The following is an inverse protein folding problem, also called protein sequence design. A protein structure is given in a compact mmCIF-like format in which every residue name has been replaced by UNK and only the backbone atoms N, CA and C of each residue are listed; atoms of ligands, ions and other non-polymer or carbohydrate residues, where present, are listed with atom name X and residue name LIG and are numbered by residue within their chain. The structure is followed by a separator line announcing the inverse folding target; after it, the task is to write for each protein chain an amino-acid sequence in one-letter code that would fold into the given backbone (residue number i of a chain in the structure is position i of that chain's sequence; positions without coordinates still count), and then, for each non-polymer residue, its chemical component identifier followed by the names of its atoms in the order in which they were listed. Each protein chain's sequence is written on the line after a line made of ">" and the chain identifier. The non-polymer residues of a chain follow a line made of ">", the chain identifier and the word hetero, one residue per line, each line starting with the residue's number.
data_IF_443219734196
#
_entry.id   IF_443219734196
#
_cell.length_a   1.000
_cell.length_b   1.000
_cell.length_c   1.000
_cell.angle_alpha   90.00
_cell.angle_beta   90.00
_cell.angle_gamma   90.00
#
_symmetry.space_group_name_H-M   'P 1'
#
loop_
_entity.id
_entity.type
_entity.pdbx_description
1 polymer ?
#
# COMPACT_ATOMS: atom_id res chain seq x y z
N UNK A 1 13.69 7.63 15.48
CA UNK A 1 13.46 8.75 16.57
C UNK A 1 14.30 9.32 17.27
N UNK A 2 13.93 10.08 18.44
CA UNK A 2 14.89 11.30 18.46
C UNK A 2 15.23 11.34 20.17
N UNK A 3 17.03 11.16 20.49
CA UNK A 3 17.22 10.82 21.95
C UNK A 3 16.97 11.40 23.06
N UNK A 4 16.17 11.56 23.90
CA UNK A 4 15.48 12.44 25.22
C UNK A 4 14.06 12.80 24.66
N UNK A 5 13.09 12.24 23.60
CA UNK A 5 11.53 12.49 23.45
C UNK A 5 11.07 11.40 24.31
N UNK A 6 10.28 12.04 24.77
CA UNK A 6 9.07 11.51 25.74
C UNK A 6 7.96 10.42 24.77
N UNK A 7 8.30 9.15 25.15
CA UNK A 7 7.70 7.82 24.33
C UNK A 7 6.65 7.31 25.04
N UNK A 8 5.65 6.67 24.56
CA UNK A 8 4.52 5.97 25.22
C UNK A 8 4.99 4.74 24.81
N UNK A 9 5.74 4.39 23.91
CA UNK A 9 6.71 2.55 24.31
C UNK A 9 7.69 2.76 24.44
N UNK A 10 7.97 1.34 24.77
CA UNK A 10 9.31 0.53 25.15
C UNK A 10 10.54 0.91 24.83
N UNK A 11 10.86 1.06 23.43
CA UNK A 11 11.85 0.51 22.88
C UNK A 11 11.62 1.91 21.69
N UNK A 12 10.95 3.17 21.23
CA UNK A 12 11.49 3.94 19.96
C UNK A 12 12.32 4.28 19.11
N UNK A 13 13.90 3.86 20.04
CA UNK A 13 14.84 4.31 18.96
C UNK A 13 15.36 2.68 18.02
N UNK A 14 13.98 1.91 17.99
CA UNK A 14 14.41 0.61 16.97
C UNK A 14 13.32 1.25 16.02
N UNK A 15 12.74 2.74 15.53
CA UNK A 15 11.97 2.74 14.90
C UNK A 15 12.92 3.76 14.20
N UNK A 16 13.32 3.66 12.79
CA UNK A 16 13.60 4.06 11.70
C UNK A 16 12.78 4.04 10.22
N UNK A 17 12.21 4.65 10.10
CA UNK A 17 11.16 4.08 8.69
C UNK A 17 11.03 5.06 8.11
N UNK A 18 10.70 5.52 6.68
CA UNK A 18 10.37 6.09 5.27
C UNK A 18 9.19 5.91 4.69
N UNK A 19 8.40 6.66 4.87
CA UNK A 19 6.91 6.11 4.52
C UNK A 19 6.82 6.80 3.16
N UNK A 20 6.51 5.83 1.78
CA UNK A 20 6.19 6.51 0.65
C UNK A 20 4.28 6.20 0.46
N UNK A 21 4.23 7.24 0.76
CA UNK A 21 2.57 7.50 0.40
C UNK A 21 2.18 8.05 -0.81
N UNK A 22 1.06 6.90 -1.51
CA UNK A 22 0.53 7.29 -2.60
C UNK A 22 -0.18 8.46 -2.51
N UNK A 23 -0.47 9.47 -3.34
CA UNK A 23 -0.83 10.98 -2.75
C UNK A 23 -1.62 11.30 -4.02
N UNK A 24 -2.35 10.51 -5.03
CA UNK A 24 -2.66 11.37 -6.28
C UNK A 24 -4.14 10.48 -6.56
N UNK A 25 -4.14 9.44 -6.15
CA UNK A 25 -5.62 8.29 -6.07
C UNK A 25 -5.81 7.52 -4.80
N UNK A 26 -6.87 6.44 -4.80
CA UNK A 26 -7.53 5.92 -3.77
C UNK A 26 -8.47 6.77 -3.01
N UNK A 27 -8.83 6.65 -2.32
CA UNK A 27 -10.79 7.37 -1.45
C UNK A 27 -10.43 8.12 -1.67
N UNK A 28 -9.23 8.45 -1.27
CA UNK A 28 -9.10 10.44 -1.67
C UNK A 28 -9.46 11.21 -2.67
N UNK A 29 -9.86 10.52 -3.77
CA UNK A 29 -10.32 11.43 -5.20
C UNK A 29 -11.17 11.77 -4.65
N UNK A 30 -11.85 11.56 -3.56
CA UNK A 30 -13.27 12.58 -3.30
C UNK A 30 -14.28 12.55 -4.27
N UNK A 31 -14.43 11.09 -4.77
CA UNK A 31 -15.56 10.60 -6.00
C UNK A 31 -16.45 10.13 -5.04
N UNK A 32 -17.45 10.93 -4.35
CA UNK A 32 -18.65 9.55 -3.82
C UNK A 32 -19.84 10.98 -3.27
N UNK A 33 -20.89 10.11 -3.44
CA UNK A 33 -22.07 10.81 -3.38
C UNK A 33 -22.81 10.42 -2.42
N UNK A 34 -23.66 11.41 -1.72
CA UNK A 34 -24.60 11.98 -0.25
C UNK A 34 -25.32 10.70 -0.30
N UNK A 35 -26.33 9.89 0.43
CA UNK A 35 -27.57 8.84 0.78
C UNK A 35 -28.30 9.79 0.13
N UNK A 36 -29.33 9.29 -0.17
CA UNK A 36 -30.62 10.11 -0.69
C UNK A 36 -30.45 11.17 -1.49
N UNK A 37 -29.35 10.99 -2.19
CA UNK A 37 -29.32 12.02 -3.54
C UNK A 37 -29.64 11.39 -4.40
N UNK A 38 -30.52 12.36 -5.51
CA UNK A 38 -30.55 11.34 -7.18
C UNK A 38 -29.32 11.07 -7.37
N UNK A 39 -28.39 11.54 -7.55
CA UNK A 39 -26.48 11.03 -8.14
C UNK A 39 -26.48 9.68 -7.46
N UNK A 40 -26.50 9.28 -5.71
CA UNK A 40 -26.16 7.95 -5.40
C UNK A 40 -27.28 7.09 -5.65
N UNK A 41 -28.46 7.29 -5.85
CA UNK A 41 -29.64 6.63 -6.25
C UNK A 41 -29.02 6.02 -7.67
N UNK A 42 -29.09 6.87 -8.81
CA UNK A 42 -28.49 6.67 -10.05
C UNK A 42 -27.52 5.73 -9.76
N UNK A 43 -25.96 5.88 -8.73
CA UNK A 43 -25.21 5.14 -8.89
C UNK A 43 -25.30 3.73 -8.49
N UNK A 44 -26.46 3.32 -7.46
CA UNK A 44 -26.88 2.27 -6.97
C UNK A 44 -27.68 1.15 -8.42
N UNK A 45 -28.36 2.36 -8.90
CA UNK A 45 -29.27 1.45 -10.06
C UNK A 45 -28.39 0.99 -10.91
N UNK A 46 -27.10 1.67 -11.02
CA UNK A 46 -26.45 1.15 -12.47
C UNK A 46 -25.17 -0.16 -11.69
N UNK A 47 -24.88 -0.20 -10.21
CA UNK A 47 -24.21 -0.92 -10.11
C UNK A 47 -25.34 -2.64 -9.84
N UNK A 48 -26.79 -2.14 -9.65
CA UNK A 48 -27.34 -3.61 -9.46
C UNK A 48 -27.99 -4.08 -10.82
N UNK A 49 -28.61 -3.22 -11.63
CA UNK A 49 -29.30 -3.22 -12.72
C UNK A 49 -28.35 -3.60 -14.30
N UNK A 50 -27.54 -2.99 -14.45
CA UNK A 50 -26.46 -2.96 -15.33
C UNK A 50 -25.16 -4.03 -15.23
N UNK A 51 -24.63 -3.56 -13.38
CA UNK A 51 -23.75 -4.32 -13.06
C UNK A 51 -23.68 -6.19 -12.48
N UNK A 52 -24.87 -5.91 -12.13
CA UNK A 52 -25.15 -7.17 -11.35
C UNK A 52 -25.02 -8.09 -9.84
N UNK A 53 -24.78 -5.84 -9.46
CA UNK A 53 -23.98 -6.05 -8.11
C UNK A 53 -24.92 -6.28 -6.95
N UNK A 54 -25.29 -7.49 -6.44
CA UNK A 54 -26.07 -7.88 -4.93
C UNK A 54 -25.72 -8.28 -3.36
N UNK A 55 -24.24 -7.34 -3.52
CA UNK A 55 -23.35 -6.98 -2.19
C UNK A 55 -23.75 -5.91 -1.35
N UNK A 56 -24.85 -4.97 -2.00
CA UNK A 56 -25.21 -3.76 -1.57
C UNK A 56 -25.95 -4.20 -0.71
N UNK A 57 -25.72 -4.18 1.07
CA UNK A 57 -27.00 -4.69 1.89
C UNK A 57 -28.02 -3.75 2.54
N UNK A 58 -27.93 -2.58 2.47
CA UNK A 58 -29.06 -1.88 2.67
C UNK A 58 -28.72 -0.46 1.32
N UNK A 59 -29.61 -0.78 0.63
CA UNK A 59 -29.43 0.52 -0.81
C UNK A 59 -30.25 1.87 -0.65
N UNK A 60 -31.34 1.41 -0.19
CA UNK A 60 -31.94 2.66 0.33
C UNK A 60 -31.70 3.94 1.56
N UNK A 61 -31.52 5.21 1.20
CA UNK A 61 -30.68 6.04 2.22
C UNK A 61 -29.17 5.65 2.43
N UNK A 62 -28.41 5.49 1.38
CA UNK A 62 -26.85 4.44 0.87
C UNK A 62 -26.37 5.23 0.24
N UNK A 63 -25.07 6.12 1.40
CA UNK A 63 -23.87 6.87 0.42
C UNK A 63 -23.15 5.72 -0.34
N UNK A 64 -22.55 5.93 -1.31
CA UNK A 64 -21.75 5.36 -2.14
C UNK A 64 -20.27 6.12 -2.48
N UNK A 65 -18.96 5.36 -2.41
CA UNK A 65 -17.71 5.99 -2.93
C UNK A 65 -16.70 5.18 -3.43
N UNK A 66 -15.68 6.02 -4.40
CA UNK A 66 -15.41 5.46 -5.72
C UNK A 66 -13.87 4.76 -4.84
N UNK A 67 -13.46 3.47 -4.56
CA UNK A 67 -11.58 3.76 -4.54
C UNK A 67 -10.79 3.29 -6.12
N UNK A 68 -10.57 4.20 -6.84
CA UNK A 68 -9.56 3.88 -7.94
C UNK A 68 -8.07 3.67 -7.57
N UNK A 69 -7.22 2.58 -8.20
CA UNK A 69 -6.03 1.70 -8.03
C UNK A 69 -5.69 1.68 -9.17
N UNK A 70 -4.54 2.64 -9.85
CA UNK A 70 -3.84 2.42 -11.27
C UNK A 70 -2.63 1.68 -11.29
N UNK A 71 -2.11 1.01 -12.17
CA UNK A 71 -0.70 0.33 -12.94
C UNK A 71 0.24 1.59 -12.54
N UNK A 72 -0.13 2.51 -13.22
CA UNK A 72 0.80 4.13 -13.45
C UNK A 72 1.20 4.61 -12.38
N UNK A 73 -0.55 4.89 -11.29
CA UNK A 73 0.02 5.26 -9.87
C UNK A 73 0.95 4.63 -8.91
N UNK A 74 0.84 3.62 -9.16
CA UNK A 74 1.67 2.05 -8.35
C UNK A 74 2.85 2.05 -8.55
N UNK A 75 3.16 2.02 -10.05
CA UNK A 75 4.65 1.56 -10.35
C UNK A 75 5.63 3.11 -10.35
N UNK A 76 4.58 4.09 -10.47
CA UNK A 76 4.77 5.81 -9.97
C UNK A 76 5.57 5.85 -8.77
N UNK A 77 5.10 5.26 -7.64
CA UNK A 77 5.23 5.56 -6.16
C UNK A 77 6.40 4.49 -5.68
N UNK A 78 6.11 2.89 -6.42
CA UNK A 78 6.85 1.73 -5.74
C UNK A 78 8.33 2.37 -6.41
N UNK A 79 8.52 2.90 -7.72
CA UNK A 79 10.00 3.19 -8.22
C UNK A 79 10.50 4.20 -6.97
N UNK A 80 9.59 5.07 -6.41
CA UNK A 80 10.39 6.62 -6.17
C UNK A 80 11.16 5.49 -4.84
N UNK A 81 9.80 4.57 -4.19
CA UNK A 81 10.72 3.71 -3.07
C UNK A 81 11.79 3.28 -2.94
N UNK A 82 11.73 2.72 -4.48
CA UNK A 82 13.00 1.33 -4.24
C UNK A 82 14.41 2.22 -4.86
N UNK A 83 14.05 3.28 -5.84
CA UNK A 83 14.92 4.29 -6.15
C UNK A 83 15.71 5.14 -4.56
N UNK A 84 14.74 5.44 -3.94
CA UNK A 84 14.94 6.14 -2.40
C UNK A 84 15.81 4.98 -1.57
N UNK A 85 15.68 3.86 -1.60
CA UNK A 85 16.19 2.37 -0.76
C UNK A 85 17.64 2.18 -1.11
N UNK A 86 17.83 2.48 -2.61
CA UNK A 86 19.48 2.07 -3.13
C UNK A 86 19.99 3.45 -3.02
N UNK A 87 19.48 4.72 -3.29
CA UNK A 87 20.25 5.65 -3.01
C UNK A 87 20.71 6.04 -2.08
N UNK A 88 19.92 5.52 -0.50
CA UNK A 88 20.24 5.61 0.99
C UNK A 88 20.64 4.53 1.66
N UNK A 89 21.13 3.33 0.61
CA UNK A 89 21.46 1.89 1.14
C UNK A 89 20.66 1.47 1.96
N UNK A 90 19.19 1.49 2.12
CA UNK A 90 18.46 1.16 3.06
C UNK A 90 18.22 -0.44 2.88
N UNK A 91 17.80 -0.92 3.84
CA UNK A 91 17.38 -2.93 3.75
C UNK A 91 16.62 -3.33 3.67
N UNK A 92 15.22 -2.59 3.06
CA UNK A 92 13.41 -3.03 2.89
C UNK A 92 12.88 -1.98 1.97
N UNK A 93 12.07 -2.60 1.27
CA UNK A 93 11.25 -1.81 0.90
C UNK A 93 9.78 -2.95 1.40
N UNK A 94 9.00 -2.49 1.66
CA UNK A 94 7.50 -3.23 2.34
C UNK A 94 6.36 -2.42 1.43
N UNK A 95 5.17 -3.12 0.50
CA UNK A 95 4.29 -2.93 0.06
C UNK A 95 3.55 -2.87 1.45
N UNK A 96 2.66 -2.35 2.13
CA UNK A 96 1.55 -2.34 2.88
C UNK A 96 0.13 -2.18 2.12
N UNK A 97 -0.79 -2.92 2.08
CA UNK A 97 -2.09 -3.14 1.20
C UNK A 97 -2.91 -4.04 2.48
N UNK A 98 -4.40 -3.90 2.05
CA UNK A 98 -5.12 -4.85 2.54
C UNK A 98 -5.86 -5.71 1.29
N UNK A 99 -5.24 -6.53 0.44
CA UNK A 99 -5.34 -6.86 -0.70
C UNK A 99 -6.15 -8.69 -0.62
N UNK A 100 -6.26 -9.05 0.48
CA UNK A 100 -7.18 -10.46 1.04
C UNK A 100 -8.44 -9.92 1.10
N UNK A 101 -8.45 -8.84 1.20
CA UNK A 101 -10.02 -8.18 1.07
C UNK A 101 -10.74 -7.26 -0.44
N UNK A 102 -9.53 -6.21 -0.74
CA UNK A 102 -9.73 -5.24 -1.73
C UNK A 102 -8.81 -6.08 -2.95
N UNK A 103 -9.04 -7.20 -3.31
CA UNK A 103 -7.88 -7.40 -4.36
C UNK A 103 -7.89 -7.00 -5.64
N UNK A 104 -8.70 -6.66 -5.84
CA UNK A 104 -8.29 -5.94 -7.42
C UNK A 104 -8.15 -4.04 -7.35
N UNK A 105 -7.74 -3.40 -6.22
CA UNK A 105 -7.22 -2.36 -5.77
C UNK A 105 -5.73 -2.74 -5.21
N UNK A 106 -6.01 -2.80 -3.87
CA UNK A 106 -4.98 -3.22 -2.67
C UNK A 106 -3.96 -4.44 -3.14
N UNK A 107 -4.99 -5.17 -3.59
CA UNK A 107 -4.67 -6.26 -4.20
C UNK A 107 -3.71 -6.04 -5.33
N UNK A 108 -4.02 -5.52 -6.65
CA UNK A 108 -3.46 -4.76 -7.48
C UNK A 108 -1.80 -4.00 -7.02
N UNK A 109 -1.98 -3.16 -5.80
CA UNK A 109 -1.26 -2.56 -6.05
C UNK A 109 0.06 -3.17 -5.37
N UNK A 110 0.05 -4.35 -4.76
CA UNK A 110 0.76 -5.27 -4.23
C UNK A 110 1.51 -6.35 -5.39
N UNK A 111 0.53 -6.58 -6.36
CA UNK A 111 0.92 -7.35 -7.70
C UNK A 111 1.63 -6.74 -8.46
N UNK A 112 1.25 -5.31 -8.63
CA UNK A 112 2.31 -4.13 -9.61
C UNK A 112 3.58 -3.78 -9.11
N UNK A 113 3.50 -3.92 -7.66
CA UNK A 113 4.75 -3.03 -6.85
C UNK A 113 6.41 -4.32 -7.08
N UNK A 114 5.29 -5.67 -7.24
CA UNK A 114 6.33 -6.89 -7.17
C UNK A 114 7.05 -6.84 -8.68
N UNK A 115 5.76 -6.53 -9.20
CA UNK A 115 6.23 -6.57 -10.83
C UNK A 115 7.12 -5.59 -11.30
N UNK A 116 7.22 -4.62 -11.01
CA UNK A 116 8.25 -3.42 -11.10
C UNK A 116 9.50 -3.63 -10.76
N UNK A 117 9.06 -4.08 -9.35
CA UNK A 117 10.77 -5.05 -8.94
C UNK A 117 11.66 -5.99 -9.27
N UNK A 118 10.73 -6.93 -10.37
CA UNK A 118 11.07 -7.88 -11.12
C UNK A 118 12.07 -7.12 -12.68
N UNK A 119 10.68 -6.29 -13.38
CA UNK A 119 11.05 -5.96 -14.47
C UNK A 119 12.01 -4.82 -14.96
N UNK A 120 12.39 -3.58 -13.56
CA UNK A 120 13.05 -2.82 -13.61
C UNK A 120 14.05 -2.60 -12.53
N UNK A 121 14.37 -3.51 -11.83
CA UNK A 121 15.30 -3.63 -10.53
C UNK A 121 15.78 -4.95 -10.35
N UNK A 122 15.08 -5.93 -11.48
CA UNK A 122 15.64 -7.04 -11.78
C UNK A 122 15.70 -7.63 -10.30
N UNK A 123 14.42 -7.67 -9.79
CA UNK A 123 14.69 -8.68 -8.29
C UNK A 123 14.18 -9.89 -8.83
N UNK A 124 14.79 -11.14 -7.75
CA UNK A 124 15.00 -12.51 -7.42
C UNK A 124 14.09 -12.95 -6.46
N UNK A 125 13.05 -13.91 -6.73
CA UNK A 125 12.74 -14.52 -5.48
C UNK A 125 13.49 -15.01 -4.63
N UNK A 126 12.81 -14.81 -3.29
CA UNK A 126 13.97 -15.42 -2.29
C UNK A 126 12.70 -16.51 -1.96
N UNK A 127 13.31 -17.88 -1.89
CA UNK A 127 13.23 -19.20 -1.55
C UNK A 127 11.15 -19.32 -1.70
N UNK A 128 11.32 -18.97 -3.37
CA UNK A 128 10.07 -19.08 -3.99
C UNK A 128 8.77 -18.47 -3.89
N UNK A 129 8.75 -17.53 -3.12
CA UNK A 129 7.99 -16.07 -3.48
C UNK A 129 7.43 -16.13 -2.07
N UNK A 130 6.63 -15.00 -1.43
CA UNK A 130 6.63 -13.44 -3.04
C UNK A 130 7.55 -12.42 -2.59
N UNK A 131 8.50 -13.12 -2.15
CA UNK A 131 9.52 -11.76 -1.40
C UNK A 131 10.33 -12.00 -2.46
N UNK A 132 11.15 -10.72 -2.81
CA UNK A 132 12.36 -10.34 -3.63
C UNK A 132 13.17 -9.75 -3.17
N UNK A 133 14.73 -10.21 -3.57
CA UNK A 133 15.78 -9.54 -3.27
C UNK A 133 16.02 -8.55 -4.58
N UNK A 134 16.45 -7.28 -4.58
CA UNK A 134 17.20 -6.38 -5.71
C UNK A 134 18.76 -6.03 -5.10
N UNK A 135 19.48 -6.47 -5.66
CA UNK A 135 20.92 -5.71 -5.70
C UNK A 135 21.51 -4.01 -6.10
N UNK A 136 21.70 -3.42 -4.87
CA UNK A 136 22.27 -1.91 -4.85
C UNK A 136 22.63 -2.47 -5.78
N UNK A 137 23.13 -1.39 -6.83
CA UNK A 137 24.48 -1.29 -7.38
C UNK A 137 25.31 -0.43 -6.85
N UNK A 138 25.08 0.72 -6.22
CA UNK A 138 26.00 1.54 -5.56
C UNK A 138 26.88 0.52 -4.64
N UNK A 139 26.38 -0.41 -3.58
CA UNK A 139 26.87 -0.94 -2.34
C UNK A 139 27.27 -2.31 -2.71
N UNK A 140 26.23 -2.96 -3.23
CA UNK A 140 26.13 -4.21 -3.77
C UNK A 140 25.67 -4.83 -2.18
N UNK A 141 24.75 -4.32 -1.53
CA UNK A 141 23.76 -4.52 -0.40
C UNK A 141 22.42 -5.44 -1.19
N UNK A 142 22.23 -6.48 -0.46
CA UNK A 142 20.87 -6.55 -1.15
C UNK A 142 19.71 -6.12 -0.05
N UNK A 143 18.68 -5.52 -0.83
CA UNK A 143 17.78 -4.85 -0.50
C UNK A 143 16.41 -5.45 -0.78
N UNK A 144 15.52 -6.16 0.67
CA UNK A 144 14.53 -6.67 0.36
C UNK A 144 13.15 -6.61 0.24
N UNK A 145 12.41 -6.76 -1.11
CA UNK A 145 11.21 -6.19 -1.37
C UNK A 145 10.26 -7.16 -0.90
N UNK A 146 9.27 -6.79 -0.21
CA UNK A 146 8.29 -7.63 0.97
C UNK A 146 6.98 -7.30 1.03
N UNK A 147 6.21 -7.98 1.58
CA UNK A 147 4.87 -7.46 1.66
C UNK A 147 3.96 -7.77 2.89
N UNK A 148 2.89 -7.19 3.48
CA UNK A 148 2.59 -6.98 4.71
C UNK A 148 0.94 -6.80 4.84
N UNK A 149 0.13 -7.35 5.17
CA UNK A 149 -1.31 -6.88 5.12
C UNK A 149 -1.25 -6.18 6.77
N UNK A 150 -2.08 -5.00 6.35
CA UNK A 150 -2.30 -3.43 7.04
C UNK A 150 -2.90 -3.65 8.11
N UNK A 151 -3.69 -4.44 8.31
CA UNK A 151 -3.94 -4.35 9.88
C UNK A 151 -2.70 -5.12 10.61
N UNK A 152 -1.78 -5.92 9.89
CA UNK A 152 -1.28 -6.62 10.52
C UNK A 152 -0.01 -5.96 10.86
N UNK A 153 0.27 -5.23 10.08
CA UNK A 153 1.24 -3.88 9.90
C UNK A 153 1.19 -3.38 11.03
N UNK A 154 -0.07 -2.85 11.83
CA UNK A 154 -0.34 -1.95 12.60
C UNK A 154 0.53 -2.77 13.53
N UNK A 155 0.59 -3.62 13.81
CA UNK A 155 0.83 -4.39 15.04
C UNK A 155 1.95 -4.44 15.38
N UNK A 156 2.81 -5.06 13.83
CA UNK A 156 4.22 -5.15 13.68
C UNK A 156 4.96 -4.30 14.05
N UNK A 157 4.63 -2.87 13.59
CA UNK A 157 5.31 -1.67 13.77
C UNK A 157 5.43 -1.33 15.26
N UNK A 158 4.93 -1.88 16.54
CA UNK A 158 4.94 -1.80 17.72
C UNK A 158 6.22 -2.95 18.34
N UNK A 159 5.71 -4.08 17.73
CA UNK A 159 6.02 -5.10 18.34
C UNK A 159 7.51 -5.72 17.68
N UNK A 160 7.75 -5.36 16.39
CA UNK A 160 8.75 -5.79 15.40
C UNK A 160 9.52 -4.42 14.26
N UNK A 161 9.37 -3.39 14.79
CA UNK A 161 9.62 -2.10 14.11
C UNK A 161 11.00 -2.71 13.63
N UNK A 162 12.02 -2.78 14.19
CA UNK A 162 13.47 -2.75 13.29
C UNK A 162 13.26 -3.44 12.16
N UNK A 163 11.91 -4.58 12.37
CA UNK A 163 12.71 -5.15 10.96
C UNK A 163 11.67 -4.11 9.70
N UNK A 164 11.61 -3.25 9.74
CA UNK A 164 10.36 -2.38 8.36
C UNK A 164 11.73 -1.24 8.55
N UNK A 165 11.63 -0.65 7.30
CA UNK A 165 12.69 0.29 6.62
C UNK A 165 12.08 1.22 5.62
N UNK A 166 11.91 1.40 4.12
CA UNK A 166 10.97 1.90 3.60
C UNK A 166 9.58 1.29 3.52
N UNK A 167 8.39 2.33 3.62
CA UNK A 167 7.31 1.65 3.35
C UNK A 167 6.65 2.03 2.11
N UNK A 168 6.11 1.06 1.40
CA UNK A 168 5.23 1.78 0.16
C UNK A 168 3.89 1.37 -0.13
N UNK A 169 3.22 2.63 0.01
CA UNK A 169 1.69 2.08 0.81
C UNK A 169 0.79 3.03 -0.07
N UNK A 170 -0.83 2.76 -0.15
CA UNK A 170 -1.66 3.51 -0.76
C UNK A 170 -2.15 4.26 0.13
N UNK A 171 -2.93 5.43 -0.43
CA UNK A 171 -2.84 6.91 0.22
C UNK A 171 -3.58 6.88 1.51
N UNK A 172 -4.86 5.86 1.66
CA UNK A 172 -5.24 5.59 3.10
C UNK A 172 -4.43 4.81 3.73
N UNK A 173 -3.77 4.32 3.38
CA UNK A 173 -2.84 3.34 4.56
C UNK A 173 -1.82 3.96 5.09
N UNK A 174 -1.43 5.26 4.18
CA UNK A 174 -0.22 6.46 4.68
C UNK A 174 -0.59 6.91 5.68
#
# INVERSE_FOLDING_TARGET
>A
YYQGTPSPVKQPELTDMVIFRENAEDIYAGIEWKAGSAEADKVIKFLRDEMGVKKIRFPEQCGIGVKPCSEEGTKRLVRAAIEYAITNDRDSVTLVHKGNIMKFTEGAFKDWGYELAREEFGGELIDGGPWLKIKNPNTGKEIVVKDVIADAFLQQILLRPAEYDVIACMNLNG
#
